data_IF_522811219816
#
_entry.id   IF_522811219816
#
_cell.length_a   1.000
_cell.length_b   1.000
_cell.length_c   1.000
_cell.angle_alpha   90.00
_cell.angle_beta   90.00
_cell.angle_gamma   90.00
#
_symmetry.space_group_name_H-M   'P 1'
#
loop_
_entity.id
_entity.type
_entity.pdbx_description
1 polymer ?
#
# COMPACT_ATOMS: atom_id res chain seq x y z
N UNK A 1 -18.46 62.76 -7.83
CA UNK A 1 -18.31 61.82 -8.87
C UNK A 1 -17.70 60.62 -7.66
N UNK A 2 -18.35 60.00 -7.30
CA UNK A 2 -17.97 59.01 -5.87
C UNK A 2 -17.30 57.49 -7.20
N UNK A 3 -16.08 57.14 -7.21
CA UNK A 3 -15.58 55.99 -8.05
C UNK A 3 -15.55 55.52 -6.82
N UNK A 4 -16.71 54.15 -7.23
CA UNK A 4 -16.85 52.39 -6.12
C UNK A 4 -15.92 51.99 -6.53
N UNK A 5 -14.52 51.55 -6.00
CA UNK A 5 -13.96 50.29 -6.56
C UNK A 5 -14.00 49.30 -5.75
N UNK A 6 -14.28 48.30 -6.91
CA UNK A 6 -14.61 47.14 -6.37
C UNK A 6 -13.57 46.10 -6.89
N UNK A 7 -13.52 45.45 -5.48
CA UNK A 7 -12.22 44.51 -4.78
C UNK A 7 -12.59 43.46 -5.06
N UNK A 8 -12.12 42.86 -6.48
CA UNK A 8 -12.29 41.10 -6.91
C UNK A 8 -11.35 40.34 -6.34
N UNK A 9 -11.98 39.67 -5.06
CA UNK A 9 -10.99 38.87 -4.77
C UNK A 9 -10.44 37.47 -5.29
N UNK A 10 -9.72 36.86 -5.93
CA UNK A 10 -9.25 36.48 -6.48
C UNK A 10 -8.61 34.87 -5.28
N UNK A 11 -9.94 34.12 -4.99
CA UNK A 11 -9.82 33.20 -4.43
C UNK A 11 -8.82 32.17 -5.59
N UNK A 12 -7.77 31.72 -4.87
CA UNK A 12 -6.72 30.58 -5.32
C UNK A 12 -7.55 29.30 -4.09
N UNK A 13 -7.78 28.39 -5.46
CA UNK A 13 -8.20 26.88 -5.03
C UNK A 13 -6.99 26.27 -4.82
N UNK A 14 -6.51 26.18 -3.67
CA UNK A 14 -5.09 25.27 -3.41
C UNK A 14 -6.09 23.92 -4.14
N UNK A 15 -5.36 23.23 -4.94
CA UNK A 15 -5.21 21.66 -5.04
C UNK A 15 -4.74 20.91 -3.89
N UNK A 16 -5.26 20.32 -3.10
CA UNK A 16 -4.86 19.80 -2.42
C UNK A 16 -4.69 18.51 -3.24
N UNK A 17 -4.02 17.99 -3.19
CA UNK A 17 -3.20 16.58 -3.62
C UNK A 17 -3.77 15.54 -2.52
N UNK A 18 -4.69 14.61 -2.97
CA UNK A 18 -5.53 13.46 -1.84
C UNK A 18 -4.20 12.58 -1.36
N UNK A 19 -3.81 12.25 -0.29
CA UNK A 19 -3.14 11.26 -0.32
C UNK A 19 -2.91 9.92 -0.46
N UNK A 20 -2.47 8.91 -1.06
CA UNK A 20 -2.50 7.98 -1.35
C UNK A 20 -2.96 6.92 -0.25
N UNK A 21 -4.42 6.19 -0.27
CA UNK A 21 -4.85 5.72 0.60
C UNK A 21 -4.74 4.29 0.18
N UNK A 22 -3.24 3.54 1.51
CA UNK A 22 -3.22 2.31 1.35
C UNK A 22 -4.13 1.06 1.19
N UNK A 23 -5.41 1.54 2.42
CA UNK A 23 -6.55 0.91 2.39
C UNK A 23 -7.70 0.82 0.80
N UNK A 24 -7.60 1.90 0.15
CA UNK A 24 -8.25 1.83 -1.41
C UNK A 24 -7.46 1.26 -2.38
N UNK A 25 -6.25 1.03 -2.06
CA UNK A 25 -5.31 0.36 -3.03
C UNK A 25 -5.49 -1.10 -2.63
N UNK A 26 -5.40 -1.57 -1.31
CA UNK A 26 -5.54 -2.76 -0.45
C UNK A 26 -6.81 -3.27 -1.44
N UNK A 27 -8.01 -2.87 -0.85
CA UNK A 27 -9.50 -3.32 -0.99
C UNK A 27 -9.64 -3.41 -2.93
N UNK A 28 -9.09 -2.64 -3.88
CA UNK A 28 -8.99 -2.90 -5.43
C UNK A 28 -7.96 -3.78 -5.79
N UNK A 29 -6.80 -4.34 -5.22
CA UNK A 29 -5.52 -5.17 -6.17
C UNK A 29 -5.44 -6.29 -5.22
N UNK A 30 -5.72 -6.54 -3.70
CA UNK A 30 -5.63 -7.49 -2.53
C UNK A 30 -6.65 -8.43 -2.27
N UNK A 31 -7.70 -7.48 -1.56
CA UNK A 31 -8.74 -7.90 -1.24
C UNK A 31 -9.59 -9.18 -2.03
N UNK A 32 -9.33 -9.25 -2.90
CA UNK A 32 -9.94 -10.46 -4.22
C UNK A 32 -9.92 -11.77 -3.47
N UNK A 33 -8.44 -12.10 -3.19
CA UNK A 33 -7.48 -13.33 -2.94
C UNK A 33 -7.47 -13.39 -1.42
N UNK A 34 -7.23 -11.59 -0.55
CA UNK A 34 -6.34 -11.50 0.84
C UNK A 34 -7.66 -11.55 1.58
N UNK A 35 -9.27 -10.74 1.06
CA UNK A 35 -10.28 -10.89 2.18
C UNK A 35 -10.05 -9.30 2.66
N UNK A 36 -11.28 -8.36 2.92
CA UNK A 36 -11.39 -7.55 2.80
C UNK A 36 -10.75 -6.59 4.24
N UNK A 37 -10.28 -7.94 4.81
CA UNK A 37 -9.96 -7.33 6.01
C UNK A 37 -8.30 -8.07 6.39
N UNK A 38 -8.55 -8.80 5.48
CA UNK A 38 -6.54 -9.64 6.02
C UNK A 38 -6.77 -10.97 6.23
N UNK A 39 -7.89 -11.63 5.96
CA UNK A 39 -7.94 -13.13 6.73
C UNK A 39 -7.57 -13.61 5.67
N UNK A 40 -7.42 -13.80 4.93
CA UNK A 40 -7.06 -15.00 3.20
C UNK A 40 -8.24 -15.83 3.38
N UNK A 41 -9.47 -14.35 3.49
CA UNK A 41 -10.59 -15.40 2.83
C UNK A 41 -11.60 -14.51 2.09
N UNK A 42 -10.29 -14.03 1.25
CA UNK A 42 -11.11 -13.46 -0.40
C UNK A 42 -12.09 -14.38 -1.27
N UNK A 43 -12.61 -14.01 -2.31
CA UNK A 43 -13.51 -14.81 -2.72
C UNK A 43 -12.85 -15.22 -3.97
N UNK A 44 -11.65 -15.39 -4.35
CA UNK A 44 -10.86 -16.33 -4.92
C UNK A 44 -9.72 -17.14 -4.02
N UNK A 45 -10.12 -17.13 -3.03
CA UNK A 45 -9.17 -17.67 -2.07
C UNK A 45 -9.64 -19.07 -2.06
N UNK A 46 -10.45 -19.63 -2.16
CA UNK A 46 -10.83 -20.85 -2.96
C UNK A 46 -10.85 -21.46 -4.17
N UNK A 47 -10.41 -20.73 -5.16
CA UNK A 47 -10.01 -21.33 -6.40
C UNK A 47 -8.27 -21.67 -6.37
N UNK A 48 -8.00 -20.99 -5.72
CA UNK A 48 -6.37 -20.81 -5.16
C UNK A 48 -5.54 -22.09 -4.86
N UNK A 49 -4.60 -22.99 -5.48
CA UNK A 49 -4.33 -24.13 -5.15
C UNK A 49 -3.39 -23.85 -3.53
N UNK A 50 -2.86 -22.91 -3.04
CA UNK A 50 -2.26 -22.26 -1.97
C UNK A 50 -3.37 -21.42 -0.97
N UNK A 51 -3.41 -21.57 -0.47
CA UNK A 51 -4.51 -20.52 0.77
C UNK A 51 -3.85 -19.40 1.14
N UNK A 52 -4.63 -18.20 0.66
CA UNK A 52 -3.87 -16.84 0.99
C UNK A 52 -3.25 -16.64 2.43
N UNK A 53 -2.61 -16.41 2.78
CA UNK A 53 -2.05 -16.46 4.01
C UNK A 53 -2.83 -15.07 4.72
N UNK A 54 -3.24 -14.96 6.38
CA UNK A 54 -3.51 -14.06 7.18
C UNK A 54 -2.73 -13.18 6.76
N UNK A 55 -3.03 -12.13 6.59
CA UNK A 55 -1.85 -10.63 6.54
C UNK A 55 -2.19 -9.80 8.10
N UNK A 56 -3.34 -10.50 8.71
CA UNK A 56 -3.24 -9.72 10.28
C UNK A 56 -2.13 -10.36 11.53
N UNK A 57 -1.54 -11.42 10.80
CA UNK A 57 -0.65 -12.41 11.82
C UNK A 57 0.82 -11.92 11.11
N UNK A 58 0.91 -11.22 10.28
CA UNK A 58 2.35 -11.02 9.82
C UNK A 58 3.42 -10.94 11.08
N UNK A 59 3.16 -9.64 11.78
CA UNK A 59 4.38 -9.22 13.19
C UNK A 59 4.11 -10.31 14.04
N UNK A 60 3.09 -11.34 14.06
CA UNK A 60 3.32 -12.12 15.29
C UNK A 60 4.43 -13.20 14.90
N UNK A 61 4.09 -13.64 13.32
CA UNK A 61 4.94 -14.94 12.84
C UNK A 61 5.98 -14.08 12.92
N UNK A 62 6.84 -13.10 12.71
CA UNK A 62 7.92 -12.65 12.70
C UNK A 62 8.66 -11.87 13.64
N UNK A 63 8.38 -12.62 15.12
CA UNK A 63 8.54 -12.40 16.23
C UNK A 63 7.85 -10.65 17.03
N UNK A 64 6.69 -10.50 16.86
CA UNK A 64 6.12 -9.20 17.23
C UNK A 64 6.71 -7.47 16.56
N UNK A 65 7.47 -8.06 15.38
CA UNK A 65 7.90 -6.55 14.31
C UNK A 65 7.13 -7.21 12.89
N UNK A 66 6.52 -6.07 12.65
CA UNK A 66 6.40 -5.84 11.44
C UNK A 66 7.41 -5.75 10.46
N UNK A 67 7.85 -6.56 9.38
CA UNK A 67 8.94 -6.74 8.10
C UNK A 67 8.89 -5.94 7.40
N UNK A 68 8.61 -4.53 7.49
CA UNK A 68 8.04 -3.74 6.04
C UNK A 68 8.65 -3.84 5.03
N UNK A 69 10.33 -3.71 4.84
CA UNK A 69 11.09 -3.99 3.95
C UNK A 69 10.44 -5.20 3.31
N UNK A 70 11.19 -6.31 4.36
CA UNK A 70 9.77 -7.69 3.48
C UNK A 70 8.71 -7.93 2.53
N UNK A 71 8.29 -6.87 3.37
CA UNK A 71 6.81 -7.25 2.98
C UNK A 71 6.78 -6.36 1.87
N UNK A 72 7.07 -4.99 1.70
CA UNK A 72 7.33 -4.51 0.23
C UNK A 72 8.09 -5.18 -0.53
N UNK A 73 9.04 -5.81 -0.54
CA UNK A 73 9.69 -6.77 -1.36
C UNK A 73 8.77 -7.57 -1.87
N UNK A 74 8.04 -8.26 -0.98
CA UNK A 74 6.94 -9.70 -1.66
C UNK A 74 5.74 -9.23 -2.62
N UNK A 75 5.24 -7.71 -1.92
CA UNK A 75 4.26 -7.10 -3.17
C UNK A 75 4.88 -6.68 -4.18
N UNK A 76 5.88 -5.76 -4.04
CA UNK A 76 6.34 -5.65 -5.39
C UNK A 76 7.25 -6.92 -6.56
N UNK A 77 7.55 -7.78 -5.82
CA UNK A 77 7.53 -8.67 -6.86
C UNK A 77 9.31 -9.16 -6.54
N UNK A 78 10.12 -8.35 -6.14
CA UNK A 78 11.86 -8.84 -6.04
C UNK A 78 12.23 -9.88 -4.63
N UNK A 79 11.36 -10.32 -3.59
CA UNK A 79 11.54 -11.70 -3.01
C UNK A 79 10.70 -12.35 -2.91
N UNK A 80 10.36 -13.07 -3.35
CA UNK A 80 8.97 -14.34 -3.30
C UNK A 80 9.62 -15.49 -2.78
N UNK A 81 10.64 -15.58 -2.63
CA UNK A 81 10.76 -17.33 -1.55
C UNK A 81 10.18 -18.29 -2.49
N UNK A 82 10.51 -19.35 -2.22
CA UNK A 82 10.64 -20.60 -2.84
C UNK A 82 8.94 -21.05 -2.60
N UNK A 83 8.00 -20.46 -1.70
CA UNK A 83 7.01 -21.12 -1.46
C UNK A 83 5.77 -20.12 -1.72
N UNK A 84 5.85 -18.93 -2.56
CA UNK A 84 5.33 -17.97 -3.07
C UNK A 84 4.20 -18.94 -3.82
N UNK A 85 2.99 -18.16 -3.89
CA UNK A 85 2.39 -19.12 -5.31
C UNK A 85 2.09 -17.70 -6.18
N UNK A 86 2.54 -18.68 -7.60
CA UNK A 86 2.34 -17.66 -8.89
C UNK A 86 1.03 -16.46 -8.73
N UNK A 87 0.12 -17.47 -8.52
CA UNK A 87 -1.21 -16.72 -8.34
C UNK A 87 -0.98 -15.15 -7.80
N UNK A 88 -0.35 -14.93 -7.26
CA UNK A 88 -0.23 -13.62 -6.78
C UNK A 88 0.37 -12.67 -7.62
N UNK A 89 -0.24 -11.63 -7.72
CA UNK A 89 0.81 -10.59 -9.54
C UNK A 89 2.01 -9.70 -8.80
N UNK A 90 2.57 -9.71 -9.18
CA UNK A 90 3.57 -8.22 -9.01
C UNK A 90 3.10 -7.11 -8.91
N UNK A 91 2.82 -6.69 -8.27
CA UNK A 91 2.57 -5.30 -7.82
C UNK A 91 3.33 -4.06 -8.33
N UNK A 92 4.61 -4.45 -8.35
CA UNK A 92 5.98 -3.95 -8.54
C UNK A 92 5.63 -3.56 -10.35
N UNK A 93 5.24 -4.43 -11.52
CA UNK A 93 4.93 -4.11 -12.59
C UNK A 93 4.48 -3.52 -13.05
N UNK A 94 3.67 -2.48 -12.46
CA UNK A 94 2.65 -1.56 -12.55
C UNK A 94 3.47 -0.14 -12.59
N UNK A 95 2.74 0.39 -12.81
CA UNK A 95 2.93 2.99 -12.35
C UNK A 95 2.63 2.55 -11.13
N UNK A 96 3.70 2.65 -10.16
CA UNK A 96 3.07 2.63 -8.19
C UNK A 96 3.70 4.02 -8.30
N UNK A 97 3.15 5.52 -9.04
CA UNK A 97 3.22 6.85 -8.60
C UNK A 97 4.83 7.33 -8.26
N UNK A 98 4.73 7.81 -7.87
CA UNK A 98 6.10 9.01 -7.33
C UNK A 98 6.90 8.40 -6.02
N UNK A 99 8.25 7.96 -6.52
CA UNK A 99 9.00 7.38 -5.26
C UNK A 99 9.26 8.42 -4.24
N UNK A 100 9.24 8.15 -2.76
CA UNK A 100 10.18 8.99 -1.87
C UNK A 100 10.97 8.73 -1.35
N UNK A 101 11.88 9.33 -0.07
CA UNK A 101 12.87 9.11 0.32
C UNK A 101 12.05 8.73 1.27
N UNK A 102 12.61 7.29 1.58
CA UNK A 102 12.79 6.22 3.01
C UNK A 102 14.39 5.99 3.58
N UNK A 103 14.55 6.67 5.02
CA UNK A 103 15.52 6.33 5.76
C UNK A 103 15.34 5.50 6.68
N UNK A 104 16.07 4.33 6.38
CA UNK A 104 15.85 3.35 7.18
C UNK A 104 17.77 2.68 7.24
N UNK A 105 17.90 2.54 9.10
CA UNK A 105 19.57 2.24 9.20
C UNK A 105 20.46 3.08 8.78
N UNK A 106 20.23 4.59 8.59
CA UNK A 106 21.28 5.30 7.61
C UNK A 106 21.13 5.16 5.90
N UNK A 107 20.42 4.34 5.84
CA UNK A 107 20.08 4.35 4.09
C UNK A 107 19.01 4.76 3.46
N UNK A 108 19.24 5.79 2.65
CA UNK A 108 18.32 6.64 2.25
C UNK A 108 17.98 5.51 0.67
N UNK A 109 16.47 5.47 0.77
CA UNK A 109 16.11 4.52 -0.12
C UNK A 109 15.00 4.90 -0.96
N UNK A 110 14.65 5.28 -2.29
CA UNK A 110 13.31 5.48 -2.90
C UNK A 110 12.62 4.34 -3.39
N UNK A 111 11.04 5.03 -2.72
CA UNK A 111 10.23 3.51 -2.31
C UNK A 111 9.01 4.35 -2.73
N UNK A 112 8.35 3.57 -3.91
CA UNK A 112 6.97 4.14 -4.65
C UNK A 112 5.87 4.40 -3.59
N UNK A 113 5.23 5.67 -3.44
CA UNK A 113 4.72 6.11 -2.61
C UNK A 113 3.05 5.05 -2.36
N UNK A 114 2.37 4.23 -3.73
CA UNK A 114 1.57 3.32 -3.75
C UNK A 114 2.21 2.15 -2.90
N UNK A 115 2.89 1.51 -2.98
CA UNK A 115 3.83 0.58 -1.83
C UNK A 115 4.02 0.76 -0.55
N UNK A 116 4.57 1.71 -0.17
CA UNK A 116 4.60 2.45 1.18
C UNK A 116 3.18 2.58 1.82
N UNK A 117 2.47 2.95 1.38
CA UNK A 117 0.76 3.30 1.88
C UNK A 117 0.37 1.97 1.97
N UNK A 118 0.47 0.70 1.10
CA UNK A 118 0.08 -0.62 0.99
C UNK A 118 1.03 -1.18 2.38
N UNK A 119 1.79 -1.08 2.55
CA UNK A 119 2.90 -1.54 3.67
C UNK A 119 2.40 -0.98 5.47
N UNK A 120 2.21 0.27 5.15
CA UNK A 120 1.27 0.99 6.60
C UNK A 120 0.20 0.44 6.24
N UNK A 121 -0.91 0.36 5.30
CA UNK A 121 -1.97 -0.33 5.51
C UNK A 121 -1.92 -1.83 6.02
N UNK A 122 -1.33 -2.10 5.48
CA UNK A 122 -1.03 -3.86 6.29
C UNK A 122 0.15 -4.14 7.74
N UNK A 123 0.41 -3.14 7.89
CA UNK A 123 1.36 -2.80 9.03
C UNK A 123 0.18 -2.31 10.47
N UNK A 124 -1.15 -1.59 9.95
CA UNK A 124 -2.29 -1.49 10.61
C UNK A 124 -3.33 -2.05 10.95
N UNK A 125 -3.26 -3.48 10.13
CA UNK A 125 -3.84 -4.33 10.43
C UNK A 125 -3.45 -5.72 11.16
N UNK A 126 -2.31 -5.25 11.68
CA UNK A 126 -1.96 -6.48 13.10
C UNK A 126 -2.49 -6.50 13.86
N UNK A 127 -2.46 -7.97 14.44
CA UNK A 127 -2.93 -8.20 15.80
C UNK A 127 -1.66 -8.54 16.89
#
# INVERSE_FOLDING_TARGET
MRYSIILATLALGACVEEPVSGRALYLENCAICHGPTGQGDGEFARDLTTAPPDLTTISARNGGIFPRDAVMSTIDGLDRGSHFDPAMPEFGAGDLGEAVIVEHDGLATPVPMQLLALADYLESLQQ
#
